data_IF_616376745537
#
_entry.id   IF_616376745537
#
_cell.length_a   1.000
_cell.length_b   1.000
_cell.length_c   1.000
_cell.angle_alpha   90.00
_cell.angle_beta   90.00
_cell.angle_gamma   90.00
#
_symmetry.space_group_name_H-M   'P 1'
#
loop_
_entity.id
_entity.type
_entity.pdbx_description
1 polymer ?
#
# COMPACT_ATOMS: atom_id res chain seq x y z
N UNK A 1 8.13 6.46 -12.85
CA UNK A 1 6.24 6.29 -12.21
C UNK A 1 5.94 7.44 -12.72
N UNK A 2 6.73 8.75 -12.07
CA UNK A 2 5.53 9.70 -12.42
C UNK A 2 4.93 9.90 -13.90
N UNK A 3 5.93 9.54 -15.03
CA UNK A 3 5.58 9.53 -16.64
C UNK A 3 4.31 8.74 -16.51
N UNK A 4 4.38 7.43 -16.14
CA UNK A 4 3.69 6.37 -16.87
C UNK A 4 2.06 6.69 -15.91
N UNK A 5 2.57 7.14 -15.07
CA UNK A 5 1.10 7.96 -14.11
C UNK A 5 0.33 9.16 -14.96
N UNK A 6 1.19 9.94 -15.61
CA UNK A 6 0.74 10.92 -16.41
C UNK A 6 0.08 10.61 -17.29
N UNK A 7 0.74 9.33 -17.94
CA UNK A 7 -0.07 8.71 -19.37
C UNK A 7 -1.11 8.51 -18.96
N UNK A 8 -1.42 8.39 -17.47
CA UNK A 8 -2.91 7.23 -17.35
C UNK A 8 -2.48 5.80 -17.05
N UNK A 9 -1.56 5.55 -16.94
CA UNK A 9 -1.16 4.28 -16.48
C UNK A 9 -0.99 3.80 -15.59
N UNK A 10 -1.62 2.50 -15.20
CA UNK A 10 -1.82 2.20 -13.10
C UNK A 10 -0.25 1.67 -13.31
N UNK A 11 0.37 1.45 -12.08
CA UNK A 11 1.22 0.78 -11.75
C UNK A 11 1.11 0.18 -10.53
N UNK A 12 1.47 -1.07 -10.41
CA UNK A 12 1.46 -1.60 -9.22
C UNK A 12 2.68 -2.45 -8.65
N UNK A 13 2.67 -1.23 -7.44
CA UNK A 13 4.04 -1.43 -6.14
C UNK A 13 4.05 -2.43 -5.43
N UNK A 14 5.17 -3.21 -5.43
CA UNK A 14 5.18 -4.12 -4.13
C UNK A 14 6.45 -3.54 -3.35
N UNK A 15 5.93 -3.45 -2.35
CA UNK A 15 7.24 -3.29 -1.40
C UNK A 15 6.90 -3.85 0.18
N UNK A 16 8.09 -3.60 0.73
CA UNK A 16 7.93 -4.52 2.46
C UNK A 16 8.66 -2.90 3.37
N UNK A 17 9.22 -1.35 2.69
CA UNK A 17 9.37 -0.65 3.11
C UNK A 17 8.03 0.79 3.10
N UNK A 18 7.72 0.53 4.74
CA UNK A 18 6.38 1.79 4.94
C UNK A 18 6.79 2.72 4.55
N UNK A 19 7.67 3.78 4.63
CA UNK A 19 7.59 5.08 3.50
C UNK A 19 7.64 5.01 2.24
N UNK A 20 7.89 4.16 1.67
CA UNK A 20 8.22 4.55 -0.08
C UNK A 20 6.25 3.77 -0.60
N UNK A 21 5.52 2.87 0.13
CA UNK A 21 4.11 2.24 -0.24
C UNK A 21 3.35 3.99 0.62
N UNK A 22 3.67 4.41 1.55
CA UNK A 22 2.51 5.43 2.14
C UNK A 22 3.08 6.32 1.42
N UNK A 23 4.23 6.75 0.92
CA UNK A 23 4.24 8.40 -0.04
C UNK A 23 3.84 7.97 -1.56
N UNK A 24 4.27 7.12 -2.37
CA UNK A 24 3.82 6.92 -3.71
C UNK A 24 2.77 5.83 -3.54
N UNK A 25 1.81 5.25 -3.21
CA UNK A 25 0.24 4.76 -3.15
C UNK A 25 -0.66 5.41 -3.26
N UNK A 26 -1.27 5.19 -3.82
CA UNK A 26 -3.07 6.04 -3.65
C UNK A 26 -3.51 4.60 -3.38
N UNK A 27 -3.19 3.54 -3.49
CA UNK A 27 -4.27 2.46 -1.93
C UNK A 27 -2.97 1.37 -1.96
N UNK A 28 -2.87 0.73 -0.78
CA UNK A 28 -2.77 0.33 -0.33
C UNK A 28 -3.64 -1.62 -0.16
N UNK A 29 -2.68 -2.44 -0.37
CA UNK A 29 -3.33 -3.80 -0.31
C UNK A 29 -2.16 -4.61 0.99
N UNK A 30 -2.20 -4.94 1.73
CA UNK A 30 -1.78 -5.27 2.99
C UNK A 30 -1.77 -6.78 2.83
N UNK A 31 -0.80 -7.68 2.76
CA UNK A 31 -0.91 -9.48 2.35
C UNK A 31 0.06 -9.66 4.02
N UNK A 32 -0.51 -10.59 4.45
CA UNK A 32 0.09 -11.42 5.57
C UNK A 32 -0.60 -12.54 5.73
N UNK A 33 0.56 -13.49 5.68
CA UNK A 33 0.02 -15.38 6.06
C UNK A 33 -0.28 -15.95 4.67
N UNK A 34 0.18 -15.15 3.44
CA UNK A 34 -0.49 -15.32 2.11
C UNK A 34 -1.80 -14.83 1.21
N UNK A 35 -2.66 -14.48 2.60
CA UNK A 35 -3.83 -13.83 2.23
C UNK A 35 -3.79 -12.13 2.26
N UNK A 36 -4.87 -11.81 1.66
CA UNK A 36 -5.18 -10.36 1.51
C UNK A 36 -5.83 -10.36 2.98
N UNK A 37 -5.35 -9.47 4.55
CA UNK A 37 -5.83 -8.76 5.31
C UNK A 37 -6.19 -7.40 5.51
N UNK A 38 -6.21 -7.15 4.52
CA UNK A 38 -7.13 -5.67 4.42
C UNK A 38 -6.29 -4.62 2.91
N UNK A 39 -6.88 -3.21 3.26
CA UNK A 39 -6.82 -2.85 2.12
C UNK A 39 -7.14 -1.14 2.74
N UNK A 40 -6.48 0.09 2.18
CA UNK A 40 -6.18 1.06 2.98
C UNK A 40 -6.15 1.93 1.67
N UNK A 41 -7.39 3.36 1.81
CA UNK A 41 -7.04 4.02 0.88
C UNK A 41 -5.90 5.32 1.26
N UNK A 42 -5.40 5.77 0.28
CA UNK A 42 -4.15 7.20 0.77
C UNK A 42 -4.95 7.91 2.09
N UNK A 43 -6.01 8.43 2.43
CA UNK A 43 -6.22 9.01 3.43
C UNK A 43 -5.95 8.50 4.71
N UNK A 44 -6.39 7.31 4.76
CA UNK A 44 -6.46 6.26 5.78
C UNK A 44 -4.92 5.41 5.71
N UNK A 45 -4.13 5.43 5.53
CA UNK A 45 -3.14 4.83 4.96
C UNK A 45 -1.73 5.30 6.25
N UNK A 46 -1.95 4.86 7.47
CA UNK A 46 -1.04 4.89 8.38
C UNK A 46 0.18 3.94 8.59
N UNK A 47 1.24 4.15 9.06
CA UNK A 47 2.14 3.67 9.63
C UNK A 47 1.40 2.67 10.95
N UNK A 48 0.82 2.72 11.65
CA UNK A 48 -0.25 2.18 12.59
C UNK A 48 -1.41 1.81 11.90
N UNK A 49 -2.13 1.87 11.18
CA UNK A 49 -3.29 1.19 10.04
C UNK A 49 -2.17 0.11 9.70
N UNK A 50 -1.32 0.50 8.66
CA UNK A 50 -0.99 -0.94 8.10
C UNK A 50 -0.27 -1.83 9.05
N UNK A 51 0.01 -1.34 10.04
CA UNK A 51 0.92 -2.70 10.67
C UNK A 51 -0.18 -3.03 11.93
N UNK A 52 -1.45 -2.38 12.17
CA UNK A 52 -2.33 -3.28 12.82
C UNK A 52 -3.07 -4.61 11.83
N UNK A 53 -3.38 -4.23 10.31
CA UNK A 53 -3.62 -5.01 9.28
C UNK A 53 -2.43 -6.16 9.39
N UNK A 54 -1.04 -6.05 9.41
CA UNK A 54 -0.11 -7.14 9.04
C UNK A 54 -0.17 -7.89 10.07
N UNK A 55 -0.30 -7.58 11.61
CA UNK A 55 -0.35 -8.03 12.91
C UNK A 55 -0.78 -8.83 13.54
N UNK A 56 -2.90 -8.55 13.04
CA UNK A 56 -3.43 -9.33 13.47
C UNK A 56 -3.72 -10.48 12.61
N UNK A 57 -3.32 -11.64 13.82
CA UNK A 57 -3.03 -13.10 13.39
C UNK A 57 -3.49 -13.35 14.69
#
# INVERSE_FOLDING_TARGET
>A
MNQLAAQGKSIIMISSELPEVLGMSDRLIVLSGGEKVGELDRDHATAEAVMALAVKN
#
